data_IF_603823778148
#
_entry.id   IF_603823778148
#
_cell.length_a   1.000
_cell.length_b   1.000
_cell.length_c   1.000
_cell.angle_alpha   90.00
_cell.angle_beta   90.00
_cell.angle_gamma   90.00
#
_symmetry.space_group_name_H-M   'P 1'
#
loop_
_entity.id
_entity.type
_entity.pdbx_description
1 polymer ?
#
# COMPACT_ATOMS: atom_id res chain seq x y z
N UNK A 1 10.23 5.87 -0.19
CA UNK A 1 8.99 6.47 -0.79
C UNK A 1 9.11 6.06 -2.05
N UNK A 2 9.53 6.95 -3.06
CA UNK A 2 9.25 6.45 -4.57
C UNK A 2 8.99 5.29 -5.15
N UNK A 3 9.46 4.11 -4.35
CA UNK A 3 9.24 2.68 -5.09
C UNK A 3 7.78 2.45 -4.32
N UNK A 4 7.74 2.26 -3.19
CA UNK A 4 6.45 2.65 -2.39
C UNK A 4 5.25 3.36 -3.31
N UNK A 5 5.19 4.41 -3.67
CA UNK A 5 4.23 5.28 -4.23
C UNK A 5 3.96 4.78 -5.70
N UNK A 6 5.07 4.43 -6.71
CA UNK A 6 4.97 3.75 -7.95
C UNK A 6 4.79 1.91 -8.07
N UNK A 7 4.86 1.52 -6.81
CA UNK A 7 4.04 0.30 -6.87
C UNK A 7 2.74 0.64 -6.46
N UNK A 8 2.08 1.23 -5.49
CA UNK A 8 1.05 1.23 -5.19
C UNK A 8 -0.09 1.45 -6.43
N UNK A 9 0.86 2.86 -7.40
CA UNK A 9 -0.12 3.02 -8.64
C UNK A 9 -0.19 2.66 -9.66
N UNK A 10 0.87 1.50 -9.90
CA UNK A 10 0.90 0.43 -10.83
C UNK A 10 0.24 -0.41 -11.28
N UNK A 11 -1.08 -0.59 -10.50
CA UNK A 11 -2.29 -1.38 -10.43
C UNK A 11 -3.50 -0.58 -10.21
N UNK A 12 -3.64 0.41 -10.62
CA UNK A 12 -4.61 1.28 -10.10
C UNK A 12 -6.17 0.97 -10.17
N UNK A 13 -6.79 -0.48 -10.46
CA UNK A 13 -7.74 -0.92 -10.60
C UNK A 13 -8.14 -1.61 -9.29
N UNK A 14 -6.24 -2.47 -9.00
CA UNK A 14 -6.64 -3.76 -7.71
C UNK A 14 -6.59 -2.68 -6.28
N UNK A 15 -6.82 -3.40 -5.64
CA UNK A 15 -6.88 -3.05 -4.05
C UNK A 15 -5.57 -2.67 -4.11
N UNK A 16 -4.74 -1.81 -2.83
CA UNK A 16 -3.54 -1.63 -2.58
C UNK A 16 -2.80 -2.45 -2.89
N UNK A 17 -3.13 -3.40 -1.76
CA UNK A 17 -2.40 -4.79 -1.14
C UNK A 17 -2.02 -5.53 -2.50
N UNK A 18 -2.75 -5.61 -3.46
CA UNK A 18 -2.45 -6.79 -4.11
C UNK A 18 -1.62 -5.83 -5.10
N UNK A 19 -2.10 -4.40 -5.53
CA UNK A 19 -0.65 -3.39 -6.43
C UNK A 19 0.35 -3.75 -5.64
N UNK A 20 0.62 -3.58 -4.80
CA UNK A 20 1.86 -3.91 -3.60
C UNK A 20 2.59 -5.26 -4.16
N UNK A 21 1.58 -6.07 -4.03
CA UNK A 21 2.12 -8.00 -4.36
C UNK A 21 2.65 -7.88 -5.93
N UNK A 22 1.71 -7.56 -6.56
CA UNK A 22 1.73 -7.74 -7.63
C UNK A 22 3.38 -6.84 -8.83
N UNK A 23 3.04 -5.57 -7.75
CA UNK A 23 4.38 -4.63 -8.01
C UNK A 23 5.76 -5.56 -7.42
N UNK A 24 5.48 -6.49 -6.96
CA UNK A 24 7.08 -6.96 -6.08
C UNK A 24 7.57 -6.38 -5.05
N UNK A 25 6.68 -5.08 -4.10
CA UNK A 25 6.90 -4.57 -3.62
C UNK A 25 7.06 -5.25 -2.15
N UNK A 26 5.91 -6.30 -1.80
CA UNK A 26 5.87 -7.10 -0.50
C UNK A 26 4.84 -7.83 -0.36
N UNK A 27 4.63 -8.60 0.27
CA UNK A 27 3.97 -9.63 0.49
C UNK A 27 2.57 -9.06 0.24
N UNK A 28 1.36 -9.74 -0.11
CA UNK A 28 -0.12 -8.93 0.21
C UNK A 28 -0.72 -8.93 1.61
N UNK A 29 -0.18 -9.75 2.36
CA UNK A 29 -0.20 -10.15 3.88
C UNK A 29 0.45 -9.05 4.77
N UNK A 30 1.50 -8.30 4.28
CA UNK A 30 2.32 -7.35 4.97
C UNK A 30 1.48 -6.33 4.60
N UNK A 31 1.03 -5.55 3.27
CA UNK A 31 0.63 -4.64 3.17
C UNK A 31 -1.38 -4.38 4.06
N UNK A 32 -1.66 -5.74 4.40
CA UNK A 32 -3.18 -5.97 4.89
C UNK A 32 -2.95 -5.74 6.53
N UNK A 33 -1.56 -6.02 6.55
CA UNK A 33 -0.96 -6.00 8.30
C UNK A 33 -1.16 -4.60 8.71
N UNK A 34 0.08 -3.86 7.42
CA UNK A 34 0.22 -2.26 7.77
C UNK A 34 -0.75 -1.29 7.85
N UNK A 35 -1.46 -1.49 6.70
CA UNK A 35 -3.16 -0.98 6.39
C UNK A 35 -3.85 -0.87 7.47
N UNK A 36 -4.15 -2.15 7.97
CA UNK A 36 -4.64 -2.53 9.64
C UNK A 36 -4.05 -1.71 10.73
N UNK A 37 -2.87 -1.20 10.93
CA UNK A 37 -1.92 -0.82 12.15
C UNK A 37 -2.95 0.46 11.67
N UNK A 38 -2.89 1.37 10.51
CA UNK A 38 -2.92 2.73 10.42
C UNK A 38 -4.48 2.87 10.58
N UNK A 39 -5.75 1.83 10.58
CA UNK A 39 -6.64 1.71 11.06
C UNK A 39 -7.19 2.15 9.42
N UNK A 40 -6.97 1.63 8.59
CA UNK A 40 -7.10 1.60 6.81
C UNK A 40 -8.16 0.20 6.46
N UNK A 41 -8.92 0.04 5.37
CA UNK A 41 -9.52 -1.06 4.81
C UNK A 41 -8.45 -2.10 4.57
N UNK A 42 -8.17 -2.98 4.19
CA UNK A 42 -7.36 -3.52 2.74
C UNK A 42 -7.64 -3.60 1.83
N UNK A 43 -9.06 -3.15 1.54
CA UNK A 43 -10.04 -2.83 0.46
C UNK A 43 -9.62 -1.70 -0.20
N UNK A 44 -8.94 -1.19 0.27
CA UNK A 44 -8.61 0.65 -0.57
C UNK A 44 -8.06 0.78 -1.36
N UNK A 45 -8.06 1.69 -2.12
CA UNK A 45 -6.94 1.79 -3.73
C UNK A 45 -5.92 2.68 -3.29
N UNK A 46 -5.32 3.16 -3.84
CA UNK A 46 -3.99 4.17 -3.81
C UNK A 46 -4.81 5.16 -3.79
N UNK A 47 -5.14 5.79 -4.48
CA UNK A 47 -5.80 7.32 -4.46
C UNK A 47 -6.51 7.09 -3.55
N UNK A 48 -7.18 6.43 -2.81
CA UNK A 48 -7.62 7.05 -1.67
C UNK A 48 -6.28 7.18 -0.36
N UNK A 49 -5.35 6.83 -0.83
CA UNK A 49 -4.53 7.48 1.08
C UNK A 49 -4.06 8.90 0.38
N UNK A 50 -3.75 9.73 1.77
CA UNK A 50 -3.08 10.73 1.90
C UNK A 50 -1.76 10.32 1.58
N UNK A 51 -0.92 11.94 1.25
CA UNK A 51 0.56 11.86 1.61
C UNK A 51 1.17 11.22 3.00
N UNK A 52 0.41 11.47 3.64
CA UNK A 52 0.78 11.17 5.29
C UNK A 52 0.78 9.78 5.20
N UNK A 53 -0.37 9.32 4.72
CA UNK A 53 -0.76 7.60 4.87
C UNK A 53 0.25 7.06 4.31
N UNK A 54 0.77 7.58 3.49
CA UNK A 54 2.20 6.52 2.60
C UNK A 54 3.14 6.68 3.25
N UNK A 55 3.43 7.78 3.94
CA UNK A 55 5.07 7.82 4.81
C UNK A 55 4.65 7.13 6.29
N UNK A 56 3.39 6.97 6.39
CA UNK A 56 3.41 6.18 7.77
C UNK A 56 3.36 4.42 7.21
N UNK A 57 2.75 3.94 5.93
CA UNK A 57 3.31 3.24 5.36
C UNK A 57 4.49 2.66 4.79
N UNK A 58 5.48 3.68 4.58
CA UNK A 58 6.63 3.56 4.14
C UNK A 58 7.45 3.38 5.57
N UNK A 59 7.03 3.01 6.72
CA UNK A 59 7.88 2.98 8.01
C UNK A 59 7.23 1.87 8.47
N UNK A 60 6.49 1.39 8.02
CA UNK A 60 5.90 -0.48 7.95
C UNK A 60 6.16 -1.00 7.07
N UNK A 61 6.56 -0.50 6.17
CA UNK A 61 6.63 -1.58 4.97
C UNK A 61 8.23 -1.61 4.67
N UNK A 62 9.09 -2.43 4.41
CA UNK A 62 10.78 -2.73 4.08
C UNK A 62 11.05 -2.23 2.85
#
# INVERSE_FOLDING_TARGET
MKALVEAAFSHRRKTLPNSLQQAGFCDRERAVRALATLGRSPSLRAEELSPHDFLELARLLP
#
